data_IF_296313255812
#
_entry.id   IF_296313255812
#
_cell.length_a   1.000
_cell.length_b   1.000
_cell.length_c   1.000
_cell.angle_alpha   90.00
_cell.angle_beta   90.00
_cell.angle_gamma   90.00
#
_symmetry.space_group_name_H-M   'P 1'
#
loop_
_entity.id
_entity.type
_entity.pdbx_description
1 polymer ?
#
# COMPACT_ATOMS: atom_id res chain seq x y z
N UNK A 1 0.88 -11.71 -3.09
CA UNK A 1 1.58 -11.63 -2.16
C UNK A 1 0.46 -11.68 -0.36
N UNK A 2 1.17 -11.52 0.67
CA UNK A 2 0.78 -10.92 1.92
C UNK A 2 1.14 -10.24 2.70
N UNK A 3 0.32 -9.14 3.70
CA UNK A 3 0.98 -8.13 4.64
C UNK A 3 2.42 -8.75 5.03
N UNK A 4 2.15 -10.13 5.96
CA UNK A 4 3.52 -10.64 6.39
C UNK A 4 4.41 -10.69 5.80
N UNK A 5 4.79 -10.68 4.59
CA UNK A 5 5.63 -10.99 4.06
C UNK A 5 6.17 -9.19 3.59
N UNK A 6 5.75 -8.27 3.98
CA UNK A 6 6.62 -7.29 4.14
C UNK A 6 6.90 -6.37 5.57
N UNK A 7 7.93 -5.81 5.66
CA UNK A 7 8.97 -5.22 7.02
C UNK A 7 8.61 -3.89 6.98
N UNK A 8 8.02 -3.09 7.95
CA UNK A 8 7.59 -2.18 7.78
C UNK A 8 9.31 -1.14 7.85
N UNK A 9 9.03 0.11 6.87
CA UNK A 9 10.57 0.49 7.19
C UNK A 9 10.97 0.17 6.11
N UNK A 10 11.11 -0.74 5.27
CA UNK A 10 11.64 -1.09 4.28
C UNK A 10 10.91 -0.54 2.57
N UNK A 11 12.26 -0.40 1.29
CA UNK A 11 12.16 -0.38 0.73
C UNK A 11 11.62 -1.35 -0.46
N UNK A 12 10.63 -1.74 -1.08
CA UNK A 12 10.95 -2.87 -2.02
C UNK A 12 10.83 -2.36 -3.77
N UNK A 13 10.91 -2.78 -4.80
CA UNK A 13 10.95 -2.77 -5.82
C UNK A 13 9.83 -3.92 -6.44
N UNK A 14 8.67 -3.42 -6.11
CA UNK A 14 7.53 -4.44 -6.50
C UNK A 14 7.11 -4.67 -8.06
N UNK A 15 6.70 -5.36 -7.93
CA UNK A 15 5.54 -5.87 -9.55
C UNK A 15 4.62 -5.73 -9.06
N UNK A 16 3.31 -5.50 -9.65
CA UNK A 16 2.39 -4.99 -9.78
C UNK A 16 1.46 -4.74 -10.95
N UNK A 17 0.23 -5.77 -10.38
CA UNK A 17 -0.35 -6.30 -11.53
C UNK A 17 -1.85 -4.92 -11.62
N UNK A 18 -2.69 -4.45 -12.48
CA UNK A 18 -3.69 -3.24 -11.95
C UNK A 18 -5.30 -4.28 -11.91
N UNK A 19 -5.07 -5.52 -12.27
CA UNK A 19 -6.45 -5.94 -11.56
C UNK A 19 -6.16 -7.85 -11.16
N UNK A 20 -6.75 -8.37 -11.07
CA UNK A 20 -6.63 -9.75 -10.52
C UNK A 20 -6.56 -10.37 -11.73
N UNK A 21 -7.27 -10.06 -12.71
CA UNK A 21 -7.55 -11.19 -14.15
C UNK A 21 -6.63 -10.56 -15.32
N UNK A 22 -5.56 -9.94 -14.82
CA UNK A 22 -4.50 -9.03 -15.59
C UNK A 22 -3.96 -9.92 -16.85
N UNK A 23 -3.58 -9.55 -17.86
CA UNK A 23 -2.79 -10.64 -18.80
C UNK A 23 -1.75 -10.36 -18.46
N UNK A 24 -0.77 -11.37 -18.97
CA UNK A 24 1.12 -11.19 -18.71
C UNK A 24 1.47 -10.21 -19.21
N UNK A 25 2.13 -9.44 -18.86
CA UNK A 25 2.75 -8.18 -19.24
C UNK A 25 2.30 -6.68 -19.33
N UNK A 26 0.85 -6.85 -18.96
CA UNK A 26 0.31 -5.49 -18.33
C UNK A 26 1.07 -5.26 -16.65
N UNK A 27 1.90 -5.54 -16.12
CA UNK A 27 2.49 -5.54 -14.68
C UNK A 27 2.91 -4.39 -15.09
N UNK A 28 2.61 -3.39 -14.19
CA UNK A 28 4.02 -2.45 -14.02
C UNK A 28 4.87 -2.11 -12.41
N UNK A 29 5.96 -1.93 -12.85
CA UNK A 29 7.14 -1.76 -11.49
C UNK A 29 7.35 -0.12 -11.12
N UNK A 30 7.10 -0.18 -10.01
CA UNK A 30 7.11 0.92 -8.67
C UNK A 30 7.82 0.73 -7.34
N UNK A 31 9.00 1.19 -7.04
CA UNK A 31 9.52 1.23 -6.11
C UNK A 31 8.71 2.04 -4.81
N UNK A 32 8.59 0.75 -3.44
CA UNK A 32 7.32 1.40 -2.41
C UNK A 32 7.76 1.53 -1.23
N UNK A 33 8.55 2.05 -0.32
CA UNK A 33 8.49 2.19 1.10
C UNK A 33 7.38 1.54 1.96
N UNK A 34 6.94 0.78 2.56
CA UNK A 34 6.70 0.24 3.70
C UNK A 34 6.52 0.86 4.55
N UNK A 35 5.33 1.50 4.83
CA UNK A 35 5.49 2.19 6.39
C UNK A 35 4.52 1.13 7.08
N UNK A 36 4.59 2.15 8.43
CA UNK A 36 3.33 1.49 9.85
C UNK A 36 1.86 1.02 8.78
N UNK A 37 1.05 0.18 9.27
CA UNK A 37 -0.20 0.19 9.08
C UNK A 37 -0.88 1.14 9.41
N UNK A 38 -2.15 1.56 8.20
CA UNK A 38 -3.07 2.51 8.54
C UNK A 38 -3.83 2.47 9.83
N UNK A 39 -3.68 3.55 10.79
CA UNK A 39 -4.56 4.07 11.74
C UNK A 39 -5.53 4.70 11.50
N UNK A 40 -6.78 4.91 12.27
CA UNK A 40 -7.56 6.19 11.81
C UNK A 40 -7.04 7.57 12.38
N UNK A 41 -5.83 7.76 12.88
CA UNK A 41 -5.00 9.03 13.02
C UNK A 41 -3.77 9.03 11.88
N UNK A 42 -4.12 7.87 11.34
CA UNK A 42 -2.95 8.55 9.95
C UNK A 42 -3.19 8.45 8.69
N UNK A 43 -4.70 8.38 8.51
CA UNK A 43 -5.11 7.88 7.24
C UNK A 43 -6.48 8.34 7.13
N UNK A 44 -6.39 9.78 7.28
CA UNK A 44 -7.86 10.48 7.09
C UNK A 44 -8.80 10.21 5.44
N UNK A 45 -10.01 10.29 5.70
CA UNK A 45 -10.74 9.63 4.17
C UNK A 45 -10.30 11.19 3.21
N UNK A 46 -10.55 12.36 4.02
CA UNK A 46 -10.35 13.44 3.21
C UNK A 46 -9.25 14.78 4.04
N UNK A 47 -8.52 15.40 2.62
CA UNK A 47 -8.26 16.85 3.05
C UNK A 47 -8.87 17.80 3.30
N UNK A 48 -9.46 18.51 4.93
CA UNK A 48 -10.41 19.25 4.74
C UNK A 48 -10.99 19.45 5.82
N UNK A 49 -11.83 20.74 6.12
CA UNK A 49 -12.46 20.88 7.17
C UNK A 49 -14.00 19.88 7.43
N UNK A 50 -13.93 19.60 6.70
CA UNK A 50 -14.87 17.94 6.40
C UNK A 50 -14.18 16.65 6.24
N UNK A 51 -13.06 16.12 7.25
CA UNK A 51 -12.16 15.52 7.10
C UNK A 51 -12.95 14.43 8.20
N UNK A 52 -13.88 13.59 7.74
CA UNK A 52 -14.66 12.26 8.79
C UNK A 52 -13.70 11.33 9.09
N UNK A 53 -14.07 11.13 10.21
CA UNK A 53 -13.21 10.15 10.90
C UNK A 53 -13.43 8.96 10.50
N UNK A 54 -12.77 7.64 9.68
CA UNK A 54 -13.12 6.36 9.23
C UNK A 54 -13.95 5.66 10.42
N UNK A 55 -14.73 4.80 10.13
CA UNK A 55 -15.45 3.67 10.53
C UNK A 55 -14.78 2.72 11.19
N UNK A 56 -15.16 1.93 12.07
CA UNK A 56 -14.56 0.82 12.57
C UNK A 56 -14.27 -0.40 11.51
N UNK A 57 -15.45 -0.39 10.52
CA UNK A 57 -15.68 -1.13 9.67
C UNK A 57 -14.71 -0.84 8.36
N UNK A 58 -14.54 0.57 8.07
CA UNK A 58 -13.25 0.90 6.73
C UNK A 58 -11.83 0.84 7.54
N UNK A 59 -11.76 1.08 8.89
CA UNK A 59 -10.72 1.23 9.40
C UNK A 59 -10.25 -1.16 9.01
N UNK A 60 -11.44 -1.77 9.81
CA UNK A 60 -10.95 -3.35 9.39
C UNK A 60 -10.81 -3.70 7.96
N UNK A 61 -11.30 -2.94 7.19
CA UNK A 61 -10.75 -3.39 5.67
C UNK A 61 -9.31 -2.23 5.15
N UNK A 62 -9.17 -1.15 5.81
CA UNK A 62 -7.91 -0.61 5.45
C UNK A 62 -6.29 -1.63 5.92
N UNK A 63 -7.36 -2.22 7.36
CA UNK A 63 -6.06 -3.41 7.89
C UNK A 63 -5.38 -4.84 6.93
N UNK A 64 -6.09 -5.02 5.35
CA UNK A 64 -5.65 -5.53 4.50
C UNK A 64 -5.10 -5.08 3.26
N UNK A 65 -4.28 -3.72 3.71
CA UNK A 65 -4.25 -2.89 2.44
C UNK A 65 -2.46 -2.39 3.41
N UNK A 66 -1.49 -2.34 2.77
CA UNK A 66 -0.06 -1.48 3.01
C UNK A 66 0.08 0.10 3.04
N UNK A 67 0.17 0.19 3.70
CA UNK A 67 0.55 2.19 3.43
C UNK A 67 1.86 2.03 3.15
N UNK A 68 2.22 2.71 2.29
CA UNK A 68 3.54 2.48 1.69
C UNK A 68 3.35 3.96 1.02
N UNK A 69 4.72 4.57 0.88
CA UNK A 69 5.52 5.81 0.38
C UNK A 69 5.71 5.72 -1.25
N UNK A 70 5.35 6.41 -2.51
CA UNK A 70 6.31 6.27 -3.56
C UNK A 70 8.07 7.16 -3.43
N UNK A 71 8.57 7.61 -4.45
CA UNK A 71 9.86 7.99 -4.43
C UNK A 71 9.58 9.45 -3.97
N UNK A 72 8.36 9.71 -4.55
CA UNK A 72 8.07 11.29 -5.17
C UNK A 72 7.60 11.77 -3.60
N UNK A 73 7.82 10.96 -2.49
CA UNK A 73 7.06 11.01 -1.12
C UNK A 73 5.18 10.70 -0.87
N UNK A 74 4.84 10.49 -2.38
CA UNK A 74 3.47 10.50 -1.94
C UNK A 74 2.88 9.20 -0.99
N UNK A 75 2.01 9.26 -0.09
CA UNK A 75 1.47 7.94 0.56
C UNK A 75 0.32 7.62 -0.09
N UNK A 76 0.09 6.56 0.38
CA UNK A 76 -1.41 5.39 -0.51
C UNK A 76 -1.48 3.82 0.04
N UNK A 77 -2.62 3.29 0.14
CA UNK A 77 -3.04 2.28 0.10
C UNK A 77 -2.63 1.20 -1.07
N UNK A 78 -2.18 0.23 -0.85
CA UNK A 78 -1.52 -0.96 -1.60
C UNK A 78 -2.02 -2.13 -0.97
N UNK A 79 -2.90 -2.94 -1.97
CA UNK A 79 -3.61 -3.95 -1.35
C UNK A 79 -2.03 -4.93 -1.78
N UNK A 80 -1.41 -5.78 -0.96
CA UNK A 80 -0.63 -6.90 -1.44
C UNK A 80 -1.16 -8.01 -2.48
N UNK A 81 -2.66 -7.92 -2.78
CA UNK A 81 -2.76 -9.21 -3.46
C UNK A 81 -2.81 -9.18 -4.75
N UNK A 82 -2.19 -8.02 -5.24
CA UNK A 82 -2.03 -7.20 -6.67
C UNK A 82 -0.60 -7.44 -6.57
N UNK A 83 -0.08 -8.14 -5.99
CA UNK A 83 1.74 -7.61 -6.02
C UNK A 83 2.11 -8.94 -6.34
N UNK A 84 3.02 -9.27 -7.55
CA UNK A 84 3.12 -10.67 -7.67
C UNK A 84 4.71 -10.65 -7.39
N UNK A 85 5.81 -9.65 -7.31
CA UNK A 85 6.97 -9.70 -6.99
C UNK A 85 7.33 -9.01 -5.95
N UNK A 86 8.17 -8.47 -5.17
CA UNK A 86 8.86 -7.42 -4.37
C UNK A 86 10.13 -7.92 -3.95
N UNK A 87 10.84 -7.15 -4.08
CA UNK A 87 12.28 -7.27 -4.20
C UNK A 87 12.93 -6.29 -2.70
N UNK A 88 13.88 -6.59 -2.08
CA UNK A 88 14.36 -5.35 -1.05
C UNK A 88 15.16 -4.41 -1.79
N UNK A 89 15.28 -3.52 -1.95
CA UNK A 89 16.13 -2.42 -2.46
C UNK A 89 16.96 -2.01 -1.29
N UNK A 90 17.90 -2.53 -1.46
CA UNK A 90 19.11 -1.98 -0.16
C UNK A 90 19.54 -0.72 -0.14
N UNK A 91 19.46 -0.30 0.89
CA UNK A 91 19.54 1.43 1.37
C UNK A 91 20.99 2.23 1.11
#
# INVERSE_FOLDING_TARGET
MEIADFKVGTTYAMTIVPYLDCEPGEEFQRTLKVLEPATKENSLMECGPDAEVPTDEVLAQWRQFLRVQDTHGNIRLQWPGVIVKAEEVAA
#
